data_IF_754313424538
#
_entry.id   IF_754313424538
#
_cell.length_a   1.000
_cell.length_b   1.000
_cell.length_c   1.000
_cell.angle_alpha   90.00
_cell.angle_beta   90.00
_cell.angle_gamma   90.00
#
_symmetry.space_group_name_H-M   'P 1'
#
loop_
_entity.id
_entity.type
_entity.pdbx_description
1 polymer ?
#
# COMPACT_ATOMS: atom_id res chain seq x y z
N UNK A 1 -1.44 16.75 -5.91
CA UNK A 1 -0.60 16.13 -4.99
C UNK A 1 0.83 15.93 -5.36
N UNK A 2 1.27 15.69 -4.13
CA UNK A 2 2.39 16.28 -4.41
C UNK A 2 3.42 14.70 -4.13
N UNK A 3 4.12 14.84 -4.70
CA UNK A 3 5.74 13.34 -4.84
C UNK A 3 5.65 12.97 -3.22
N UNK A 4 5.62 11.62 -3.32
CA UNK A 4 6.19 10.79 -1.62
C UNK A 4 7.66 11.62 -1.47
N UNK A 5 8.31 11.74 -3.04
CA UNK A 5 9.85 12.19 -2.86
C UNK A 5 10.01 13.06 -1.85
N UNK A 6 9.36 14.04 -2.00
CA UNK A 6 9.32 15.03 -1.02
C UNK A 6 8.84 14.90 0.47
N UNK A 7 8.58 13.77 0.77
CA UNK A 7 8.14 14.08 2.39
C UNK A 7 9.15 13.86 2.77
N UNK A 8 9.49 14.84 4.14
CA UNK A 8 10.22 14.96 5.08
C UNK A 8 10.44 13.86 5.83
N UNK A 9 11.58 13.07 6.35
CA UNK A 9 11.68 12.09 6.74
C UNK A 9 10.62 11.93 8.46
N UNK A 10 10.63 12.83 8.81
CA UNK A 10 9.58 12.47 10.44
C UNK A 10 8.25 13.08 10.03
N UNK A 11 8.04 13.39 8.85
CA UNK A 11 6.68 12.86 8.47
C UNK A 11 6.22 11.77 8.01
N UNK A 12 7.21 11.26 7.19
CA UNK A 12 7.36 9.73 6.78
C UNK A 12 6.95 8.67 7.73
N UNK A 13 7.98 9.11 8.93
CA UNK A 13 8.00 8.02 10.20
C UNK A 13 7.09 8.23 10.83
N UNK A 14 5.71 8.90 10.84
CA UNK A 14 4.63 8.98 11.43
C UNK A 14 2.87 8.57 10.62
N UNK A 15 3.47 7.64 9.54
CA UNK A 15 2.73 7.41 8.44
C UNK A 15 2.67 5.73 9.46
N UNK A 16 0.78 5.49 9.60
CA UNK A 16 0.39 4.55 9.99
C UNK A 16 0.01 2.98 9.09
N UNK A 17 -0.58 3.42 8.29
CA UNK A 17 -0.49 2.69 7.27
C UNK A 17 -1.24 3.37 5.72
N UNK A 18 -1.63 2.54 4.90
CA UNK A 18 -1.80 2.75 3.65
C UNK A 18 -2.86 1.93 2.98
N UNK A 19 -3.95 3.18 2.24
CA UNK A 19 -5.35 2.64 1.57
C UNK A 19 -4.96 2.35 0.21
N UNK A 20 -5.76 1.09 0.02
CA UNK A 20 -4.99 0.59 -1.33
C UNK A 20 -6.56 0.17 -2.15
N UNK A 21 -6.69 0.30 -3.53
CA UNK A 21 -7.72 -0.41 -3.86
C UNK A 21 -7.66 -2.04 -4.08
N UNK A 22 -8.68 -2.99 -4.85
CA UNK A 22 -8.61 -4.41 -5.30
C UNK A 22 -7.96 -4.41 -6.33
N UNK A 23 -9.57 -4.27 -7.09
CA UNK A 23 -9.55 -4.33 -8.75
C UNK A 23 -8.40 -3.51 -9.29
N UNK A 24 -7.64 -4.19 -10.15
CA UNK A 24 -6.67 -3.51 -11.25
C UNK A 24 -5.33 -3.17 -10.19
N UNK A 25 -5.13 -2.70 -9.12
CA UNK A 25 -4.70 -2.46 -8.06
C UNK A 25 -3.27 -3.69 -7.29
N UNK A 26 -4.06 -4.22 -6.01
CA UNK A 26 -3.55 -5.35 -5.98
C UNK A 26 -3.70 -7.26 -6.50
N UNK A 27 -4.78 -6.95 -7.59
CA UNK A 27 -5.25 -7.70 -8.26
C UNK A 27 -4.96 -7.33 -10.11
N UNK A 28 -4.52 -8.40 -10.62
CA UNK A 28 -4.60 -7.92 -12.56
C UNK A 28 -6.03 -9.06 -13.19
N UNK A 29 -6.71 -8.55 -13.43
CA UNK A 29 -7.52 -9.84 -13.88
C UNK A 29 -8.34 -10.91 -13.03
N UNK A 30 -8.79 -10.32 -11.84
CA UNK A 30 -8.78 -11.37 -10.18
C UNK A 30 -8.03 -11.88 -10.21
N UNK A 31 -6.50 -12.27 -10.21
CA UNK A 31 -5.58 -12.33 -9.78
C UNK A 31 -4.41 -11.68 -8.73
N UNK A 32 -4.01 -12.23 -7.74
CA UNK A 32 -2.93 -11.87 -7.22
C UNK A 32 -1.88 -12.09 -7.28
N UNK A 33 -0.75 -10.97 -8.21
CA UNK A 33 0.38 -11.10 -8.69
C UNK A 33 1.04 -11.57 -7.16
N UNK A 34 1.74 -12.28 -7.61
CA UNK A 34 3.36 -12.24 -5.89
C UNK A 34 3.70 -11.36 -5.41
N UNK A 35 4.25 -10.18 -6.40
CA UNK A 35 5.01 -8.88 -6.27
C UNK A 35 3.79 -8.03 -5.66
N UNK A 36 2.32 -7.82 -5.98
CA UNK A 36 1.71 -7.53 -4.79
C UNK A 36 1.33 -7.81 -3.72
N UNK A 37 1.72 -9.55 -3.51
CA UNK A 37 1.41 -10.33 -1.99
C UNK A 37 2.88 -9.73 -1.34
N UNK A 38 4.04 -9.62 -2.02
CA UNK A 38 5.50 -9.54 -1.38
C UNK A 38 5.43 -7.69 -0.84
N UNK A 39 4.53 -7.12 -1.65
CA UNK A 39 4.81 -5.47 -1.08
C UNK A 39 3.96 -5.32 -0.35
N UNK A 40 2.53 -6.23 0.07
CA UNK A 40 1.69 -6.45 1.62
C UNK A 40 2.66 -6.88 2.56
N UNK A 41 3.32 -8.06 2.39
CA UNK A 41 4.01 -8.45 3.33
C UNK A 41 5.52 -7.13 4.09
N UNK A 42 5.60 -6.92 2.87
CA UNK A 42 6.96 -5.91 3.72
C UNK A 42 6.28 -4.94 4.19
N UNK A 43 5.24 -4.34 3.72
CA UNK A 43 4.34 -3.08 4.45
C UNK A 43 4.01 -3.72 5.93
N UNK A 44 3.52 -4.99 6.38
CA UNK A 44 3.94 -5.46 7.35
C UNK A 44 4.57 -6.05 8.34
N UNK A 45 5.79 -6.07 7.82
CA UNK A 45 6.85 -5.78 8.55
C UNK A 45 7.59 -4.52 9.01
N UNK A 46 6.87 -3.64 7.68
CA UNK A 46 7.19 -2.05 8.61
C UNK A 46 6.36 -1.50 9.43
N UNK A 47 5.38 -2.61 10.03
CA UNK A 47 4.68 -1.93 10.97
C UNK A 47 2.89 -1.39 10.33
N UNK A 48 3.14 -1.16 9.19
CA UNK A 48 2.32 -0.10 8.32
C UNK A 48 1.05 -1.16 8.35
N UNK A 49 -0.13 -0.39 8.69
CA UNK A 49 -1.80 -1.47 8.49
C UNK A 49 -1.94 -0.96 6.97
N UNK A 50 -2.23 -2.37 6.52
CA UNK A 50 -2.79 -1.82 4.80
C UNK A 50 -4.24 -1.78 5.22
N UNK A 51 -5.01 -1.28 4.37
CA UNK A 51 -6.42 -0.96 4.11
C UNK A 51 -7.04 -1.08 3.00
N UNK A 52 -7.70 -2.33 2.55
CA UNK A 52 -8.24 -2.20 1.13
C UNK A 52 -9.54 -1.14 1.16
N UNK A 53 -9.50 -0.06 0.54
CA UNK A 53 -10.93 0.24 0.24
C UNK A 53 -11.18 0.05 -1.22
N UNK A 54 -12.64 -0.59 -1.42
CA UNK A 54 -12.93 -1.08 -2.84
C UNK A 54 -14.10 -0.67 -2.99
N UNK A 55 -15.04 -0.27 -4.25
CA UNK A 55 -16.68 0.17 -4.58
C UNK A 55 -17.53 -1.37 -4.35
N UNK A 56 -16.43 -2.80 -4.31
CA UNK A 56 -17.27 -3.77 -4.05
C UNK A 56 -17.91 -4.26 -2.53
#
# INVERSE_FOLDING_TARGET
MRDLAEFAPETASRMRGVFCDIDDTLTTEGRLPADAYRALERLHEAGLVVAPITGR
#
